data_IF_853077918668
#
_entry.id   IF_853077918668
#
_cell.length_a   1.000
_cell.length_b   1.000
_cell.length_c   1.000
_cell.angle_alpha   90.00
_cell.angle_beta   90.00
_cell.angle_gamma   90.00
#
_symmetry.space_group_name_H-M   'P 1'
#
loop_
_entity.id
_entity.type
_entity.pdbx_description
1 polymer ?
#
# COMPACT_ATOMS: atom_id res chain seq x y z
N UNK A 1 14.67 -4.08 -0.04
CA UNK A 1 13.67 -3.09 -0.70
C UNK A 1 13.16 -4.44 -1.47
N UNK A 2 12.15 -5.00 -1.65
CA UNK A 2 11.21 -5.74 -2.67
C UNK A 2 11.40 -5.30 -3.88
N UNK A 3 11.66 -5.74 -4.46
CA UNK A 3 11.74 -5.44 -6.39
C UNK A 3 11.48 -6.14 -7.49
N UNK A 4 9.75 -6.99 -6.48
CA UNK A 4 8.98 -7.77 -7.08
C UNK A 4 7.48 -7.74 -6.27
N UNK A 5 6.80 -7.60 -7.03
CA UNK A 5 5.35 -7.98 -6.60
C UNK A 5 5.70 -9.64 -6.20
N UNK A 6 4.91 -9.89 -4.98
CA UNK A 6 5.05 -11.32 -4.55
C UNK A 6 3.40 -11.83 -4.10
N UNK A 7 3.20 -13.33 -4.84
CA UNK A 7 2.23 -13.39 -3.61
C UNK A 7 2.12 -13.65 -2.13
N UNK A 8 0.78 -13.83 -1.69
CA UNK A 8 0.98 -14.85 -0.58
C UNK A 8 0.36 -16.14 -0.28
N UNK A 9 0.94 -17.07 0.10
CA UNK A 9 0.73 -18.22 -0.26
C UNK A 9 -0.14 -18.43 1.51
N UNK A 10 0.61 -17.79 2.64
CA UNK A 10 -0.04 -17.93 3.93
C UNK A 10 0.06 -16.46 4.50
N UNK A 11 -0.86 -16.23 5.37
CA UNK A 11 -0.79 -14.68 6.30
C UNK A 11 0.03 -14.66 7.02
N UNK A 12 0.78 -16.10 7.30
CA UNK A 12 2.20 -16.25 8.21
C UNK A 12 3.12 -15.80 7.43
N UNK A 13 4.29 -16.08 8.48
CA UNK A 13 5.49 -15.92 6.82
C UNK A 13 5.81 -14.53 7.31
N UNK A 14 5.35 -13.81 7.37
CA UNK A 14 5.61 -12.14 7.12
C UNK A 14 6.77 -11.98 8.14
N UNK A 15 7.63 -10.50 6.97
CA UNK A 15 8.75 -10.16 8.32
C UNK A 15 8.56 -8.59 8.06
N UNK A 16 9.22 -7.70 8.89
CA UNK A 16 9.33 -6.49 9.55
C UNK A 16 9.73 -5.95 8.02
N UNK A 17 8.55 -5.00 7.95
CA UNK A 17 9.29 -4.52 6.12
C UNK A 17 7.57 -4.95 5.21
N UNK A 18 7.37 -5.99 5.47
CA UNK A 18 6.09 -6.39 5.21
C UNK A 18 5.02 -5.20 4.92
N UNK A 19 4.25 -5.21 3.81
CA UNK A 19 3.00 -4.32 3.22
C UNK A 19 2.38 -5.04 2.66
N UNK A 20 1.52 -5.54 3.10
CA UNK A 20 0.45 -6.34 2.40
C UNK A 20 -0.95 -5.75 2.24
N UNK A 21 -1.75 -6.30 0.45
CA UNK A 21 -2.75 -5.56 0.42
C UNK A 21 -3.27 -7.22 0.00
N UNK A 22 -4.78 -7.48 0.94
CA UNK A 22 -5.14 -8.58 1.09
C UNK A 22 -6.66 -8.27 0.80
N UNK A 23 -8.03 -9.24 0.22
CA UNK A 23 -9.22 -8.69 -0.66
C UNK A 23 -9.56 -9.65 0.71
N UNK A 24 -10.77 -9.63 1.12
CA UNK A 24 -11.27 -11.26 2.12
C UNK A 24 -12.48 -10.35 1.81
N UNK A 25 -13.63 -11.54 1.96
CA UNK A 25 -15.00 -12.45 1.32
C UNK A 25 -16.01 -11.89 2.68
N UNK A 26 -16.22 -11.11 2.99
CA UNK A 26 -17.38 -10.92 4.37
C UNK A 26 -16.78 -11.39 5.47
N UNK A 27 -17.57 -11.31 6.76
CA UNK A 27 -16.51 -11.47 8.18
C UNK A 27 -16.49 -12.63 8.64
N UNK A 28 -16.34 -14.10 7.89
CA UNK A 28 -15.57 -14.75 8.79
C UNK A 28 -14.24 -14.94 7.74
N UNK A 29 -14.30 -14.49 6.44
CA UNK A 29 -12.98 -14.83 6.10
C UNK A 29 -11.72 -13.59 6.85
N UNK A 30 -12.82 -12.53 6.89
CA UNK A 30 -11.93 -11.20 7.60
C UNK A 30 -11.43 -11.60 8.90
N UNK A 31 -12.12 -12.53 9.77
CA UNK A 31 -11.86 -13.02 11.13
C UNK A 31 -10.78 -14.17 11.38
N UNK A 32 -10.96 -15.06 10.02
CA UNK A 32 -9.84 -15.94 10.21
C UNK A 32 -8.63 -15.57 9.92
N UNK A 33 -8.48 -14.33 8.80
CA UNK A 33 -7.51 -13.49 8.84
C UNK A 33 -6.57 -12.66 9.52
N UNK A 34 -7.28 -11.87 10.38
CA UNK A 34 -6.97 -11.39 11.32
C UNK A 34 -6.34 -12.29 12.90
N UNK A 35 -7.17 -13.32 12.41
CA UNK A 35 -6.53 -13.89 13.89
C UNK A 35 -4.89 -14.61 13.49
N UNK A 36 -5.42 -15.19 12.22
CA UNK A 36 -4.04 -15.93 11.92
C UNK A 36 -2.93 -15.00 11.79
N UNK A 37 -3.02 -13.89 11.16
CA UNK A 37 -1.64 -12.64 11.65
C UNK A 37 -1.43 -11.94 12.74
N UNK A 38 -2.22 -12.00 13.66
CA UNK A 38 -1.77 -11.74 14.77
C UNK A 38 -1.37 -12.67 15.79
N UNK A 39 -2.12 -13.90 15.48
CA UNK A 39 -1.56 -14.66 16.35
C UNK A 39 0.21 -15.26 16.23
N UNK A 40 0.59 -15.08 14.95
CA UNK A 40 1.80 -14.14 14.58
C UNK A 40 2.78 -13.72 14.91
N UNK A 41 2.12 -12.42 14.88
CA UNK A 41 2.59 -11.46 15.72
C UNK A 41 2.73 -11.62 17.61
N UNK A 42 1.71 -12.41 17.78
CA UNK A 42 1.58 -12.83 19.56
C UNK A 42 3.34 -13.27 19.91
N UNK A 43 3.85 -14.51 18.61
CA UNK A 43 4.47 -15.34 19.14
C UNK A 43 5.72 -14.92 18.74
N UNK A 44 5.73 -13.69 18.05
CA UNK A 44 7.16 -12.80 18.20
C UNK A 44 7.29 -11.91 19.03
N UNK A 45 6.20 -11.40 19.79
CA UNK A 45 6.51 -10.46 20.90
C UNK A 45 6.12 -8.99 20.24
N UNK A 46 5.34 -9.17 19.05
CA UNK A 46 5.31 -7.82 18.85
C UNK A 46 4.14 -6.90 19.11
N UNK A 47 4.26 -5.70 19.33
CA UNK A 47 2.81 -4.80 19.89
C UNK A 47 2.03 -5.03 18.79
N UNK A 48 0.63 -5.39 18.47
CA UNK A 48 -0.20 -5.85 17.98
C UNK A 48 -1.51 -4.38 17.95
N UNK A 49 -1.60 -4.12 16.60
CA UNK A 49 -3.08 -3.01 16.51
C UNK A 49 -4.17 -4.22 15.60
N UNK A 50 -5.01 -3.84 16.04
CA UNK A 50 -6.42 -4.14 15.40
C UNK A 50 -7.11 -3.12 14.66
N UNK A 51 -7.06 -2.20 13.48
CA UNK A 51 -8.34 -1.35 13.10
C UNK A 51 -9.49 -1.67 12.13
N UNK A 52 -10.23 -1.25 12.25
CA UNK A 52 -11.55 -1.33 11.72
C UNK A 52 -12.64 -0.94 11.92
N UNK A 53 -13.87 -1.81 11.67
CA UNK A 53 -15.03 -1.10 11.96
C UNK A 53 -15.62 -0.34 13.39
N UNK A 54 -16.81 -0.47 13.82
CA UNK A 54 -17.08 0.42 14.97
C UNK A 54 -16.37 -0.88 16.37
N UNK A 55 -15.83 -0.20 17.37
CA UNK A 55 -15.22 -1.19 18.57
C UNK A 55 -15.96 -2.09 18.75
N UNK A 56 -17.57 -1.84 19.55
CA UNK A 56 -18.16 -3.49 19.63
C UNK A 56 -18.31 -3.97 18.47
N UNK A 57 -18.10 -4.05 17.37
CA UNK A 57 -17.69 -5.59 16.54
C UNK A 57 -16.28 -5.99 16.42
N UNK A 58 -15.28 -5.17 16.83
CA UNK A 58 -13.57 -5.69 17.14
C UNK A 58 -13.31 -6.85 17.74
N UNK A 59 -13.92 -6.80 19.06
CA UNK A 59 -13.83 -8.20 19.63
C UNK A 59 -14.46 -9.53 19.19
N UNK A 60 -15.12 -9.61 18.49
CA UNK A 60 -15.65 -10.80 17.87
C UNK A 60 -14.62 -11.05 16.62
N UNK A 61 -14.39 -10.17 16.08
CA UNK A 61 -12.98 -10.49 15.03
C UNK A 61 -12.22 -11.70 15.64
N UNK A 62 -11.93 -11.05 16.91
CA UNK A 62 -11.11 -11.69 17.58
C UNK A 62 -11.06 -12.69 18.42
N UNK A 63 -12.41 -13.50 18.23
CA UNK A 63 -13.09 -15.08 19.10
C UNK A 63 -12.08 -16.27 18.80
N UNK A 64 -11.63 -16.54 17.74
CA UNK A 64 -10.73 -17.45 17.58
C UNK A 64 -9.18 -16.59 18.17
N UNK A 65 -8.54 -15.54 18.78
CA UNK A 65 -7.34 -15.09 18.86
C UNK A 65 -6.90 -15.86 20.25
N UNK A 66 -5.47 -16.82 19.94
CA UNK A 66 -4.62 -17.21 21.82
C UNK A 66 -4.58 -16.08 22.39
N UNK A 67 -5.25 -16.65 23.35
CA UNK A 67 -4.78 -15.07 25.14
C UNK A 67 -5.31 -13.94 24.53
N UNK A 68 -6.10 -13.69 23.86
CA UNK A 68 -6.84 -12.57 23.18
C UNK A 68 -6.95 -11.74 24.71
N UNK A 69 -7.42 -12.29 25.65
CA UNK A 69 -7.81 -11.29 27.03
C UNK A 69 -6.63 -10.50 27.88
N UNK A 70 -5.54 -12.00 27.91
CA UNK A 70 -4.64 -11.24 28.06
C UNK A 70 -3.31 -10.48 27.38
N UNK A 71 -3.66 -10.29 26.11
CA UNK A 71 -3.63 -9.48 25.25
C UNK A 71 -3.45 -7.89 25.53
N UNK A 72 -5.49 -7.73 25.66
CA UNK A 72 -6.02 -6.84 25.66
C UNK A 72 -5.76 -5.76 27.21
N UNK A 73 -5.49 -7.00 27.95
CA UNK A 73 -5.37 -6.49 29.41
C UNK A 73 -3.81 -5.90 29.72
N UNK A 74 -3.24 -6.27 29.03
CA UNK A 74 -1.81 -5.99 29.21
C UNK A 74 -1.18 -4.90 27.77
N UNK A 75 -2.03 -4.29 27.29
CA UNK A 75 -1.80 -3.26 26.04
C UNK A 75 -1.14 -3.77 25.08
N UNK A 76 -0.44 -5.19 25.31
CA UNK A 76 0.09 -5.74 24.20
C UNK A 76 -0.56 -5.85 22.55
N UNK A 77 -2.60 -5.75 22.69
CA UNK A 77 -3.21 -5.74 21.43
C UNK A 77 -4.19 -4.35 22.02
N UNK A 78 -4.17 -3.74 20.91
CA UNK A 78 -4.49 -2.35 21.08
C UNK A 78 -5.40 -2.32 19.87
N UNK A 79 -6.88 -1.89 20.12
CA UNK A 79 -8.01 -1.82 18.98
C UNK A 79 -8.61 -0.24 18.83
N UNK A 80 -8.35 0.53 17.51
CA UNK A 80 -8.35 1.23 17.10
C UNK A 80 -9.69 0.79 16.04
N UNK A 81 -10.47 2.66 15.56
CA UNK A 81 -11.78 2.26 14.63
C UNK A 81 -10.83 3.19 13.22
N UNK A 82 -10.99 2.26 12.22
CA UNK A 82 -10.66 3.32 11.03
C UNK A 82 -10.59 4.61 11.11
N UNK A 83 -12.12 5.25 11.43
CA UNK A 83 -12.44 6.34 11.55
C UNK A 83 -11.17 7.10 13.08
N UNK A 84 -10.90 6.24 14.14
CA UNK A 84 -10.26 7.79 14.92
C UNK A 84 -8.49 7.31 14.39
N UNK A 85 -8.29 5.96 13.36
CA UNK A 85 -6.92 6.27 12.98
C UNK A 85 -6.98 6.66 11.92
N UNK A 86 -7.73 7.25 10.99
CA UNK A 86 -7.55 7.55 9.47
C UNK A 86 -8.12 8.88 9.57
N UNK A 87 -9.11 9.38 10.38
CA UNK A 87 -10.17 10.54 9.75
C UNK A 87 -10.27 10.99 11.43
N UNK A 88 -9.18 12.00 11.59
CA UNK A 88 -9.62 12.89 12.97
C UNK A 88 -10.04 14.12 12.66
N UNK A 89 -11.27 14.21 12.44
CA UNK A 89 -12.53 14.73 11.77
C UNK A 89 -12.55 15.67 10.73
N UNK A 90 -10.99 15.82 10.01
CA UNK A 90 -10.68 16.54 8.50
C UNK A 90 -10.24 15.41 7.45
N UNK A 91 -10.51 14.26 7.66
CA UNK A 91 -10.30 12.91 6.61
C UNK A 91 -8.63 12.64 6.91
N UNK A 92 -8.27 11.69 5.73
CA UNK A 92 -6.75 11.05 5.52
C UNK A 92 -6.01 11.94 5.47
N UNK A 93 -5.36 12.44 6.44
CA UNK A 93 -3.81 13.03 6.19
C UNK A 93 -2.36 12.44 6.31
N UNK A 94 -1.43 11.98 4.82
CA UNK A 94 -1.18 10.82 4.59
C UNK A 94 0.46 11.33 5.62
N UNK A 95 1.41 12.29 5.77
CA UNK A 95 2.49 12.72 6.81
C UNK A 95 2.43 12.29 8.24
N UNK A 96 0.76 12.91 8.11
CA UNK A 96 0.39 12.94 10.06
C UNK A 96 0.09 11.20 10.52
N UNK A 97 -0.31 10.62 9.18
CA UNK A 97 -0.69 8.96 9.97
C UNK A 97 0.83 8.35 9.93
N UNK A 98 1.72 8.63 8.77
CA UNK A 98 2.98 8.00 9.01
C UNK A 98 3.74 8.70 10.05
N UNK A 99 3.62 9.72 10.77
CA UNK A 99 4.21 10.04 11.88
C UNK A 99 3.66 9.57 13.07
N UNK A 100 2.02 8.90 13.04
CA UNK A 100 1.79 8.60 14.42
C UNK A 100 2.03 6.89 14.16
N UNK A 101 1.99 6.36 13.06
CA UNK A 101 2.76 4.91 12.71
C UNK A 101 3.98 5.02 13.11
N UNK A 102 5.10 6.13 12.67
CA UNK A 102 6.47 6.19 13.87
C UNK A 102 6.29 5.87 15.03
N UNK A 103 5.83 6.85 15.79
CA UNK A 103 5.31 7.11 17.05
C UNK A 103 5.00 5.87 17.60
N UNK A 104 4.21 4.98 17.54
CA UNK A 104 3.91 3.87 17.54
C UNK A 104 4.88 2.68 17.50
N UNK A 105 5.52 2.78 16.69
CA UNK A 105 7.01 1.50 16.66
C UNK A 105 7.82 2.01 17.50
N UNK A 106 7.88 3.53 17.80
CA UNK A 106 8.99 3.60 18.91
C UNK A 106 8.39 3.88 20.56
N UNK A 107 7.33 3.83 20.39
CA UNK A 107 6.44 2.90 21.66
C UNK A 107 6.69 1.59 22.00
N UNK A 108 6.17 0.44 21.23
CA UNK A 108 6.52 -0.38 20.86
C UNK A 108 8.42 -1.01 21.06
N UNK A 109 8.90 -0.40 20.59
CA UNK A 109 10.15 -0.71 21.00
C UNK A 109 11.02 -0.10 22.46
N UNK A 110 10.04 0.76 23.01
CA UNK A 110 11.04 1.21 24.25
C UNK A 110 10.23 0.63 25.35
N UNK A 111 9.13 -0.22 25.04
CA UNK A 111 8.09 -1.24 25.92
C UNK A 111 8.91 -2.53 25.78
N UNK A 112 9.67 -2.55 24.93
CA UNK A 112 10.71 -3.99 25.05
C UNK A 112 9.86 -4.87 24.02
N UNK A 113 9.21 -4.37 23.15
CA UNK A 113 8.48 -5.33 22.11
C UNK A 113 9.59 -5.20 20.74
N UNK A 114 9.21 -6.39 20.27
CA UNK A 114 10.01 -6.50 18.64
C UNK A 114 9.89 -6.01 17.73
N UNK A 115 8.61 -5.34 17.65
CA UNK A 115 7.99 -4.57 16.70
C UNK A 115 6.83 -4.47 16.73
N UNK A 116 5.93 -3.20 15.55
CA UNK A 116 4.92 -3.43 15.23
C UNK A 116 4.02 -4.14 14.01
N UNK A 117 3.22 -4.47 14.38
CA UNK A 117 2.08 -5.43 13.91
C UNK A 117 0.98 -4.93 13.49
N UNK A 118 0.65 -4.26 12.62
CA UNK A 118 -0.80 -3.09 12.41
C UNK A 118 -1.88 -4.55 11.47
N UNK A 119 -3.04 -4.71 11.55
CA UNK A 119 -3.68 -5.21 10.74
C UNK A 119 -4.94 -4.36 10.58
N UNK A 120 -5.87 -3.90 9.19
CA UNK A 120 -6.26 -2.57 9.31
C UNK A 120 -7.65 -2.97 8.15
N UNK A 121 -8.64 -2.95 8.52
CA UNK A 121 -9.59 -2.72 7.56
C UNK A 121 -9.76 -1.29 7.39
N UNK A 122 -9.42 -1.29 5.89
CA UNK A 122 -8.99 0.10 4.99
C UNK A 122 -10.37 0.14 4.12
N UNK A 123 -11.31 -0.32 3.46
CA UNK A 123 -12.11 -0.41 2.92
C UNK A 123 -13.20 0.66 3.28
N UNK A 124 -13.51 1.25 4.42
CA UNK A 124 -13.85 2.63 4.28
C UNK A 124 -13.36 4.00 3.51
N UNK A 125 -11.91 3.99 3.19
CA UNK A 125 -11.51 4.99 3.18
C UNK A 125 -11.40 4.72 1.04
N UNK A 126 -11.37 3.64 0.53
CA UNK A 126 -11.64 3.44 -0.64
C UNK A 126 -13.25 3.89 -1.08
N UNK A 127 -14.48 4.03 -0.16
CA UNK A 127 -15.15 3.77 -0.48
C UNK A 127 -15.57 5.34 0.32
N UNK A 128 -15.02 6.18 0.35
CA UNK A 128 -14.79 7.72 0.85
C UNK A 128 -14.75 8.75 -0.62
N UNK A 129 -15.11 8.10 -1.98
CA UNK A 129 -14.77 9.26 -3.32
C UNK A 129 -13.68 9.18 -3.48
N UNK A 130 -13.24 9.72 -4.32
CA UNK A 130 -12.44 9.99 -5.75
C UNK A 130 -10.93 10.81 -4.37
N UNK A 131 -11.81 11.61 -3.82
CA UNK A 131 -10.48 12.53 -3.16
C UNK A 131 -10.30 11.57 -2.35
N UNK A 132 -11.10 10.78 -1.09
CA UNK A 132 -10.58 9.83 -0.24
C UNK A 132 -9.41 8.98 -1.00
N UNK A 133 -9.70 8.40 -1.92
CA UNK A 133 -9.05 7.30 -2.72
C UNK A 133 -7.57 7.65 -3.07
N UNK A 134 -7.54 9.04 -3.71
CA UNK A 134 -6.53 10.06 -3.88
C UNK A 134 -5.46 9.99 -2.48
N UNK A 135 -6.15 10.47 -1.66
CA UNK A 135 -5.62 10.69 -0.12
C UNK A 135 -4.92 8.91 0.63
N UNK A 136 -6.04 8.00 -0.33
CA UNK A 136 -5.31 6.47 0.81
C UNK A 136 -3.94 6.39 -0.17
N UNK A 137 -4.21 6.67 -2.01
CA UNK A 137 -3.13 6.40 -2.11
C UNK A 137 -2.02 6.76 -2.04
N UNK A 138 -1.87 8.15 -1.88
CA UNK A 138 -0.59 8.93 -1.47
C UNK A 138 -0.15 8.30 -0.22
N UNK A 139 -0.95 7.97 0.92
CA UNK A 139 -0.75 7.26 2.31
C UNK A 139 0.11 6.05 2.37
N UNK A 140 -0.32 5.05 1.10
CA UNK A 140 0.09 3.94 0.77
C UNK A 140 1.21 4.03 0.19
N UNK A 141 1.71 4.63 -0.89
CA UNK A 141 3.10 4.48 -1.13
C UNK A 141 3.99 5.46 0.00
N UNK A 142 3.31 6.63 0.58
CA UNK A 142 4.19 7.27 2.10
C UNK A 142 4.72 5.91 2.95
N UNK A 143 3.59 5.29 2.92
CA UNK A 143 3.89 4.07 4.18
C UNK A 143 4.53 3.01 4.12
N UNK A 144 4.62 2.54 2.95
CA UNK A 144 5.11 0.99 1.97
C UNK A 144 6.80 2.00 2.35
N UNK A 145 6.90 2.79 1.67
CA UNK A 145 8.73 3.60 2.09
C UNK A 145 9.01 3.61 3.30
N UNK A 146 8.18 3.88 4.54
CA UNK A 146 8.39 3.64 5.48
C UNK A 146 8.78 2.83 7.00
N UNK A 147 7.46 1.95 6.08
CA UNK A 147 8.15 0.39 6.60
C UNK A 147 9.38 -0.48 6.46
N UNK A 148 9.57 0.27 5.18
CA UNK A 148 10.98 -0.46 4.43
C UNK A 148 12.39 0.39 5.83
N UNK A 149 11.68 1.33 6.51
CA UNK A 149 12.79 1.97 7.43
C UNK A 149 12.94 1.61 9.17
N UNK A 150 11.60 0.91 9.29
CA UNK A 150 11.45 0.30 10.86
C UNK A 150 10.66 -1.02 11.06
N UNK A 151 10.75 -1.71 11.95
CA UNK A 151 10.47 -3.29 12.59
C UNK A 151 9.11 -2.72 12.65
N UNK A 152 8.37 -2.42 11.51
CA UNK A 152 6.74 -2.53 11.32
C UNK A 152 6.47 -3.78 10.29
N UNK A 153 5.29 -4.45 10.26
CA UNK A 153 4.50 -4.91 9.44
C UNK A 153 3.44 -4.84 9.54
N UNK A 154 2.49 -4.69 8.38
CA UNK A 154 0.94 -4.35 8.59
C UNK A 154 0.46 -5.27 7.06
N UNK A 155 -0.76 -5.65 7.35
CA UNK A 155 -1.93 -6.26 6.62
C UNK A 155 -2.96 -5.19 6.47
N UNK A 156 -3.03 -4.68 4.95
CA UNK A 156 -4.17 -3.47 4.66
C UNK A 156 -5.28 -4.13 3.89
N UNK A 157 -6.47 -5.10 4.45
CA UNK A 157 -7.44 -5.49 4.49
C UNK A 157 -8.18 -4.65 3.66
N UNK A 158 -8.96 -5.17 2.66
CA UNK A 158 -10.23 -4.84 1.97
C UNK A 158 -11.01 -5.66 1.84
N UNK A 159 -12.37 -4.98 1.50
CA UNK A 159 -13.24 -5.87 1.21
C UNK A 159 -13.77 -6.01 -0.34
N UNK A 160 -13.83 -7.55 -1.20
CA UNK A 160 -13.47 -7.29 -2.53
C UNK A 160 -15.15 -6.23 -3.36
N UNK A 161 -16.18 -6.80 -2.59
CA UNK A 161 -17.13 -6.08 -2.50
C UNK A 161 -16.88 -4.56 -3.81
N UNK A 162 -15.60 -3.78 -3.01
CA UNK A 162 -15.90 -2.62 -4.05
C UNK A 162 -15.26 -2.35 -5.13
N UNK A 163 -14.81 -3.62 -5.54
CA UNK A 163 -15.01 -4.09 -7.30
C UNK A 163 -13.03 -3.79 -7.93
N UNK A 164 -12.62 -4.40 -8.48
CA UNK A 164 -11.31 -4.40 -8.98
C UNK A 164 -10.67 -3.12 -9.28
N UNK A 165 -11.44 -2.34 -9.93
CA UNK A 165 -11.45 -0.82 -10.17
C UNK A 165 -10.87 -0.15 -9.08
N UNK A 166 -11.17 -0.34 -8.00
CA UNK A 166 -11.30 0.27 -6.84
C UNK A 166 -9.95 -0.53 -6.03
N UNK A 167 -9.74 -1.29 -5.83
CA UNK A 167 -9.14 -2.04 -5.76
C UNK A 167 -7.29 -2.59 -6.29
N UNK A 168 -7.34 -2.18 -7.60
CA UNK A 168 -6.44 -2.18 -8.36
C UNK A 168 -4.86 -1.21 -8.44
N UNK A 169 -5.50 0.06 -7.98
CA UNK A 169 -4.77 1.05 -7.95
C UNK A 169 -4.40 1.08 -6.38
N UNK A 170 -4.74 0.47 -5.58
CA UNK A 170 -4.06 0.49 -4.06
C UNK A 170 -3.39 -0.66 -4.22
N UNK A 171 -3.67 -1.78 -4.62
CA UNK A 171 -3.12 -2.73 -4.93
C UNK A 171 -1.49 -2.79 -5.08
N UNK A 172 -1.55 -2.12 -6.69
CA UNK A 172 0.09 -2.18 -7.11
C UNK A 172 1.09 -1.39 -6.15
N UNK A 173 0.26 -0.47 -4.91
CA UNK A 173 1.30 0.07 -3.99
C UNK A 173 1.84 -0.37 -3.04
N UNK A 174 1.47 -2.04 -3.01
CA UNK A 174 1.92 -3.08 -1.98
C UNK A 174 2.83 -4.02 -2.54
N UNK A 175 3.80 -4.23 -1.56
CA UNK A 175 4.58 -5.26 -2.43
C UNK A 175 4.29 -6.51 -2.20
N UNK A 176 3.38 -6.60 -1.42
CA UNK A 176 2.87 -7.88 -1.52
C UNK A 176 0.92 -7.83 -1.18
N UNK A 177 0.83 -8.96 -2.16
CA UNK A 177 -0.81 -9.06 -2.43
C UNK A 177 -1.37 -9.98 -2.59
N UNK A 178 -2.46 -10.48 -2.05
CA UNK A 178 -3.86 -11.35 -2.35
C UNK A 178 -4.87 -10.71 -2.21
N UNK A 179 -5.23 -10.97 -4.08
CA UNK A 179 -6.57 -10.61 -4.23
C UNK A 179 -7.57 -11.20 -4.92
N UNK A 180 -7.77 -12.92 -4.53
CA UNK A 180 -8.21 -13.50 -4.72
C UNK A 180 -7.29 -14.26 -5.55
N UNK A 181 -7.73 -14.51 -6.82
CA UNK A 181 -7.32 -15.17 -8.04
C UNK A 181 -6.19 -13.84 -8.70
N UNK A 182 -6.18 -12.84 -8.68
CA UNK A 182 -5.50 -11.88 -9.31
C UNK A 182 -4.31 -11.97 -8.89
N UNK A 183 -3.18 -12.55 -9.94
CA UNK A 183 -1.89 -12.69 -9.73
C UNK A 183 -1.03 -10.86 -9.25
N UNK A 184 0.09 -10.92 -8.76
CA UNK A 184 0.63 -9.87 -8.51
C UNK A 184 1.64 -9.52 -9.21
N UNK A 185 1.21 -8.72 -10.22
CA UNK A 185 1.73 -8.14 -11.33
C UNK A 185 2.67 -7.29 -11.28
N UNK A 186 2.45 -6.24 -11.10
CA UNK A 186 2.96 -4.47 -10.61
C UNK A 186 2.89 -4.19 -9.26
N UNK A 187 3.95 -3.71 -8.48
CA UNK A 187 4.62 -2.70 -7.59
C UNK A 187 5.54 -1.42 -8.05
N UNK A 188 4.43 -0.07 -7.35
CA UNK A 188 5.03 1.02 -7.58
C UNK A 188 5.51 1.17 -6.46
N UNK A 189 6.63 1.75 -6.02
CA UNK A 189 6.74 1.99 -5.03
C UNK A 189 7.92 3.43 -5.11
N UNK A 190 8.30 4.13 -4.02
CA UNK A 190 8.93 5.47 -3.86
C UNK A 190 9.05 5.98 -2.76
N UNK A 191 10.09 7.27 -3.17
CA UNK A 191 9.80 8.29 -1.70
C UNK A 191 10.17 9.62 -2.74
N UNK A 192 9.14 10.28 -1.98
CA UNK A 192 8.85 11.86 -2.86
C UNK A 192 8.67 12.15 -4.46
N UNK A 193 9.51 12.24 -5.04
CA UNK A 193 9.58 12.74 -6.57
C UNK A 193 10.33 11.47 -6.94
N UNK A 194 11.23 10.65 -6.59
CA UNK A 194 11.37 9.54 -6.96
C UNK A 194 10.52 8.47 -6.62
N UNK A 195 9.54 7.66 -7.56
CA UNK A 195 9.22 6.36 -8.18
C UNK A 195 9.78 5.55 -8.68
N UNK A 196 9.57 3.83 -8.30
CA UNK A 196 10.34 2.85 -9.15
C UNK A 196 9.03 2.19 -9.51
N UNK A 197 8.95 1.79 -10.67
CA UNK A 197 7.83 0.22 -11.12
C UNK A 197 8.90 -0.93 -11.40
N UNK A 198 8.04 -1.78 -10.95
CA UNK A 198 8.44 -3.14 -10.51
C UNK A 198 7.52 -3.94 -11.13
N UNK A 199 8.07 -5.51 -12.05
CA UNK A 199 7.26 -6.14 -11.97
C UNK A 199 6.86 -6.45 -13.84
N UNK A 200 5.60 -6.21 -14.33
CA UNK A 200 4.92 -6.36 -15.49
C UNK A 200 3.43 -5.52 -15.45
N UNK A 201 3.46 -4.64 -16.51
CA UNK A 201 2.42 -4.15 -16.58
C UNK A 201 2.05 -4.38 -18.06
N UNK A 202 0.83 -5.13 -17.97
CA UNK A 202 -0.05 -5.93 -18.98
C UNK A 202 -0.93 -4.87 -19.33
N UNK A 203 -1.87 -5.10 -20.29
CA UNK A 203 -3.52 -4.53 -19.92
C UNK A 203 -4.50 -4.65 -18.94
N UNK A 204 -3.74 -5.81 -17.69
CA UNK A 204 -4.53 -5.98 -16.49
C UNK A 204 -4.12 -4.72 -15.53
N UNK A 205 -2.88 -4.11 -15.78
CA UNK A 205 -2.42 -3.26 -14.46
C UNK A 205 -2.54 -2.59 -15.48
N UNK A 206 -2.20 -1.67 -16.66
CA UNK A 206 -2.05 -0.55 -17.33
C UNK A 206 -2.86 0.31 -16.67
N UNK A 207 -4.37 0.84 -15.92
CA UNK A 207 -5.50 1.55 -15.38
C UNK A 207 -4.66 1.64 -14.03
N UNK A 208 -4.65 0.70 -13.22
CA UNK A 208 -3.93 0.84 -12.00
C UNK A 208 -2.72 1.76 -11.30
N UNK A 209 -1.56 1.28 -12.26
CA UNK A 209 -0.21 1.83 -12.35
C UNK A 209 -0.77 3.47 -12.98
N UNK A 210 -1.32 3.60 -13.94
CA UNK A 210 -1.84 5.17 -14.73
C UNK A 210 -2.13 5.90 -12.86
N UNK A 211 -3.28 5.06 -12.27
CA UNK A 211 -4.27 6.00 -11.14
C UNK A 211 -3.18 5.80 -10.32
N UNK A 212 -2.54 4.98 -9.17
CA UNK A 212 -1.51 5.40 -8.66
C UNK A 212 -0.42 5.80 -8.86
N UNK A 213 0.30 5.86 -9.91
CA UNK A 213 1.17 7.02 -10.31
C UNK A 213 0.98 8.54 -10.19
N UNK A 214 -0.53 8.85 -10.53
CA UNK A 214 -1.05 9.89 -10.70
C UNK A 214 -1.44 10.88 -9.89
N UNK A 215 -2.07 10.02 -8.91
CA UNK A 215 -2.65 10.12 -7.65
C UNK A 215 -1.31 10.34 -6.48
N UNK A 216 -0.21 9.65 -6.20
CA UNK A 216 1.25 9.73 -5.62
C UNK A 216 1.28 11.02 -6.31
N UNK A 217 1.92 11.20 -7.72
CA UNK A 217 2.92 12.18 -7.86
C UNK A 217 1.72 13.70 -7.46
N UNK A 218 0.94 13.66 -7.79
CA UNK A 218 0.10 14.60 -7.49
C UNK A 218 -0.25 15.26 -5.91
N UNK A 219 -0.36 14.15 -5.54
CA UNK A 219 -0.25 14.35 -3.65
C UNK A 219 1.33 15.24 -3.44
N UNK A 220 1.84 14.92 -4.28
CA UNK A 220 3.36 15.42 -3.59
C UNK A 220 3.76 16.93 -3.60
N UNK A 221 4.31 17.38 -2.25
CA UNK A 221 4.21 18.91 -2.00
C UNK A 221 4.98 19.79 -3.49
N UNK A 222 4.00 20.47 -4.33
CA UNK A 222 4.91 21.89 -5.11
C UNK A 222 5.02 22.90 -4.56
N UNK A 223 7.04 22.57 -4.32
CA UNK A 223 7.08 24.02 -4.19
C UNK A 223 6.41 25.08 -5.42
N UNK A 224 6.99 26.09 -5.14
CA UNK A 224 7.53 27.71 -6.41
C UNK A 224 7.60 27.14 -7.51
N UNK A 225 7.66 25.99 -7.75
CA UNK A 225 8.10 25.42 -9.08
C UNK A 225 7.41 24.44 -9.88
N UNK A 226 7.40 24.06 -11.15
CA UNK A 226 6.98 22.91 -11.91
C UNK A 226 7.72 21.29 -11.02
N UNK A 227 6.52 20.49 -10.86
CA UNK A 227 7.37 19.49 -10.18
C UNK A 227 7.82 18.81 -11.36
N UNK A 228 9.07 17.91 -11.32
CA UNK A 228 9.08 16.81 -11.99
C UNK A 228 9.22 15.20 -10.56
N UNK A 229 8.51 14.50 -11.22
CA UNK A 229 8.60 13.15 -11.04
C UNK A 229 9.13 12.34 -11.68
N UNK A 230 10.58 11.35 -11.64
CA UNK A 230 11.25 10.34 -11.85
C UNK A 230 10.35 9.28 -11.34
N UNK A 231 9.83 8.28 -12.57
CA UNK A 231 9.88 7.08 -12.30
C UNK A 231 10.97 6.20 -13.29
N UNK A 232 11.41 5.76 -12.25
CA UNK A 232 12.36 4.28 -12.81
C UNK A 232 11.97 2.89 -12.54
N UNK A 233 12.23 2.24 -13.98
CA UNK A 233 11.40 1.43 -14.86
C UNK A 233 12.55 0.39 -15.20
N UNK A 234 13.67 0.61 -14.52
CA UNK A 234 14.68 -0.21 -14.17
C UNK A 234 14.52 -1.82 -13.81
N UNK A 235 13.35 -1.71 -13.04
CA UNK A 235 13.17 -3.39 -12.66
C UNK A 235 11.72 -3.76 -13.37
N UNK A 236 11.43 -3.47 -14.21
CA UNK A 236 10.36 -3.16 -15.06
C UNK A 236 10.72 -4.78 -15.71
N UNK A 237 10.44 -5.51 -15.77
CA UNK A 237 10.30 -7.02 -16.78
C UNK A 237 9.41 -7.33 -18.18
N UNK A 238 8.75 -6.87 -18.01
CA UNK A 238 7.23 -7.00 -19.09
C UNK A 238 6.26 -5.20 -18.93
N UNK A 239 6.25 -4.71 -20.42
CA UNK A 239 5.84 -3.91 -20.69
C UNK A 239 4.87 -3.83 -21.98
N UNK A 240 3.26 -4.11 -22.18
CA UNK A 240 2.88 -3.92 -23.26
C UNK A 240 2.11 -2.61 -23.61
N UNK A 241 1.54 -2.65 -24.96
CA UNK A 241 0.93 -1.38 -25.60
C UNK A 241 0.30 -0.67 -24.81
N UNK A 242 -0.64 -1.80 -24.10
CA UNK A 242 -1.69 -0.73 -23.09
C UNK A 242 -0.77 -0.55 -21.87
N UNK A 243 -0.06 -0.58 -21.19
CA UNK A 243 1.10 -0.27 -19.99
C UNK A 243 1.60 0.64 -20.38
N UNK A 244 2.06 0.74 -22.00
CA UNK A 244 3.32 2.17 -22.53
C UNK A 244 2.41 3.22 -22.77
N UNK A 245 0.67 2.71 -23.18
CA UNK A 245 -0.35 3.84 -23.10
C UNK A 245 -0.55 4.37 -22.10
N UNK A 246 -0.38 3.43 -21.10
CA UNK A 246 -0.98 3.92 -19.96
C UNK A 246 -0.26 4.99 -19.27
N UNK A 247 1.26 4.85 -19.57
CA UNK A 247 2.31 5.63 -19.07
C UNK A 247 2.47 7.14 -19.55
N UNK A 248 2.17 7.00 -21.04
CA UNK A 248 1.75 7.90 -21.43
C UNK A 248 0.67 8.66 -21.20
N UNK A 249 -0.67 8.17 -20.34
CA UNK A 249 -1.36 9.07 -19.92
C UNK A 249 -1.34 9.50 -18.80
N UNK A 250 -0.64 8.99 -17.86
CA UNK A 250 0.15 9.28 -16.81
C UNK A 250 0.73 11.03 -16.98
N UNK A 251 2.15 10.89 -17.42
CA UNK A 251 2.31 12.02 -18.29
C UNK A 251 1.83 13.04 -18.54
N UNK A 252 0.35 12.95 -19.48
CA UNK A 252 -0.53 13.77 -19.63
C UNK A 252 -1.13 14.09 -18.72
N UNK A 253 -1.84 13.39 -17.92
CA UNK A 253 -2.39 13.88 -16.95
C UNK A 253 -1.47 15.09 -15.65
N UNK A 254 -0.79 14.53 -15.71
CA UNK A 254 0.52 15.12 -14.95
C UNK A 254 0.61 16.89 -15.69
N UNK A 255 1.30 16.43 -16.86
CA UNK A 255 1.24 17.54 -16.78
C UNK A 255 0.40 18.78 -17.31
N UNK A 256 -0.90 18.52 -17.41
CA UNK A 256 -2.19 18.89 -17.02
C UNK A 256 -2.37 19.66 -15.87
N UNK A 257 -1.54 19.18 -14.73
CA UNK A 257 -1.24 20.11 -13.77
C UNK A 257 0.03 20.43 -13.22
N UNK A 258 0.69 20.62 -14.10
CA UNK A 258 2.12 21.13 -14.31
C UNK A 258 3.33 20.43 -13.37
N UNK A 259 3.33 19.05 -13.68
CA UNK A 259 3.98 17.74 -13.16
C UNK A 259 4.60 17.38 -14.21
N UNK A 260 6.15 17.30 -14.38
CA UNK A 260 6.75 16.56 -15.50
C UNK A 260 6.94 15.25 -15.10
N UNK A 261 6.79 14.46 -16.00
CA UNK A 261 7.12 12.44 -15.61
C UNK A 261 8.25 12.15 -16.85
N UNK A 262 9.66 11.99 -15.66
CA UNK A 262 11.11 11.82 -16.86
C UNK A 262 10.75 10.03 -16.42
N UNK A 263 11.19 9.40 -17.48
CA UNK A 263 11.26 7.77 -16.97
C UNK A 263 13.03 7.87 -17.18
N UNK A 264 13.30 6.90 -16.63
CA UNK A 264 14.85 6.34 -15.96
C UNK A 264 14.96 4.89 -16.13
N UNK A 265 16.36 4.48 -16.75
CA UNK A 265 16.22 3.01 -16.27
C UNK A 265 15.95 1.78 -17.53
N UNK A 266 15.41 2.07 -18.74
CA UNK A 266 14.51 1.05 -19.22
C UNK A 266 15.38 0.32 -20.04
N UNK A 267 15.13 -0.76 -19.64
CA UNK A 267 15.77 -2.59 -20.78
C UNK A 267 15.00 -2.08 -22.15
N UNK A 268 15.98 -2.75 -23.00
CA UNK A 268 15.83 -2.62 -24.37
C UNK A 268 14.76 -2.41 -24.65
N UNK A 269 13.52 -4.31 -23.98
CA UNK A 269 12.06 -4.35 -24.80
C UNK A 269 11.37 -3.50 -24.31
N UNK A 270 11.55 -2.87 -22.69
CA UNK A 270 10.54 -1.74 -22.52
C UNK A 270 10.58 -0.61 -23.35
N UNK A 271 11.64 -0.17 -23.35
CA UNK A 271 12.04 0.92 -24.53
C UNK A 271 11.76 0.93 -25.89
N UNK A 272 11.72 -0.56 -26.28
CA UNK A 272 10.50 -0.53 -27.48
C UNK A 272 9.09 -0.01 -27.79
N UNK A 273 8.37 -0.44 -26.38
CA UNK A 273 7.25 0.19 -26.31
C UNK A 273 7.45 1.25 -25.98
N UNK A 274 7.93 1.78 -25.17
CA UNK A 274 7.50 2.90 -24.67
C UNK A 274 8.08 4.07 -26.11
N UNK A 275 8.54 3.99 -27.20
CA UNK A 275 8.98 4.57 -28.43
C UNK A 275 8.08 4.56 -28.83
N UNK A 276 6.85 3.52 -28.98
CA UNK A 276 5.40 3.73 -29.87
C UNK A 276 4.74 4.92 -29.31
N UNK A 277 5.16 5.33 -27.98
CA UNK A 277 4.26 6.90 -27.45
C UNK A 277 5.44 8.01 -27.82
N UNK A 278 6.66 7.68 -27.92
CA UNK A 278 6.96 9.03 -27.74
C UNK A 278 7.77 9.53 -26.43
N UNK A 279 7.78 7.95 -25.58
CA UNK A 279 8.17 7.75 -24.50
C UNK A 279 9.94 7.98 -24.34
N UNK A 280 10.79 8.44 -24.09
CA UNK A 280 12.24 8.85 -23.78
C UNK A 280 12.32 8.13 -22.42
N UNK A 281 13.45 7.12 -22.25
CA UNK A 281 13.85 6.57 -20.86
C UNK A 281 15.20 6.90 -20.90
N UNK A 282 15.34 8.20 -19.94
CA UNK A 282 17.28 8.32 -19.84
C UNK A 282 17.71 6.82 -19.26
N UNK A 283 19.06 6.99 -19.54
CA UNK A 283 19.99 5.97 -19.17
C UNK A 283 19.99 6.32 -17.68
N UNK A 284 20.22 5.29 -16.34
CA UNK A 284 20.23 5.16 -14.82
C UNK A 284 20.73 6.49 -14.37
#
# INVERSE_FOLDING_TARGET
>A
MVTAPRGLDSLTGLRPGDHVCWSFDGTADLAEAVVAYLDEGRRRDEQLLLVGGPRPSLPALLAGLPHRDALLASGQLGLQTTGETYSAGTGLVPLEQVGRYRAAVQAALAGGRTGLRVVADVTPLLQAGRPGRRRLNAYEGLVDAFMGTVPMTALCLYDRSVGAEALGPVAVLHPVQHLGDREPLAHLSGRGRRLALHGEVDTTEATHVRTALVDLAGELPTGHRPGEVVLDVSDLDFLDVAGGRALYGARSDLAGSGIGLRLTGARRHVRRCLDLFDLVAEPA
#
